data_IF_959115282241
#
_entry.id   IF_959115282241
#
_cell.length_a   1.000
_cell.length_b   1.000
_cell.length_c   1.000
_cell.angle_alpha   90.00
_cell.angle_beta   90.00
_cell.angle_gamma   90.00
#
_symmetry.space_group_name_H-M   'P 1'
#
loop_
_entity.id
_entity.type
_entity.pdbx_description
1 polymer ?
#
# COMPACT_ATOMS: atom_id res chain seq x y z
N UNK A 1 -10.90 6.43 -21.94
CA UNK A 1 -10.34 7.43 -20.72
C UNK A 1 -9.32 6.28 -20.13
N UNK A 2 -8.27 6.56 -19.95
CA UNK A 2 -7.37 5.53 -18.47
C UNK A 2 -7.78 5.83 -16.94
N UNK A 3 -8.79 5.07 -16.28
CA UNK A 3 -8.92 5.04 -15.27
C UNK A 3 -7.68 5.04 -14.35
N UNK A 4 -7.48 4.89 -12.47
CA UNK A 4 -6.81 4.53 -11.97
C UNK A 4 -6.51 3.34 -12.26
N UNK A 5 -7.54 2.24 -11.95
CA UNK A 5 -7.56 0.84 -11.97
C UNK A 5 -6.82 0.27 -13.02
N UNK A 6 -6.73 1.50 -14.47
CA UNK A 6 -6.07 0.46 -15.51
C UNK A 6 -4.37 0.54 -15.41
N UNK A 7 -3.99 1.83 -14.85
CA UNK A 7 -2.88 1.98 -14.06
C UNK A 7 -2.17 0.90 -13.05
N UNK A 8 -2.93 0.64 -12.61
CA UNK A 8 -2.38 -0.71 -11.74
C UNK A 8 -2.56 -1.67 -12.56
N UNK A 9 -3.22 -2.02 -13.53
CA UNK A 9 -3.28 -3.44 -13.85
C UNK A 9 -2.17 -3.48 -15.32
N UNK A 10 -1.82 -2.29 -15.61
CA UNK A 10 -0.62 -2.01 -16.30
C UNK A 10 0.96 -2.41 -15.70
N UNK A 11 0.84 -1.84 -14.37
CA UNK A 11 1.88 -1.96 -14.04
C UNK A 11 2.20 -3.56 -13.09
N UNK A 12 0.80 -3.82 -12.65
CA UNK A 12 1.08 -5.36 -12.25
C UNK A 12 1.49 -6.24 -13.45
N UNK A 13 1.01 -6.12 -14.87
CA UNK A 13 1.57 -6.37 -15.69
C UNK A 13 2.83 -6.62 -16.21
N UNK A 14 3.31 -5.43 -15.47
CA UNK A 14 4.80 -4.90 -15.70
C UNK A 14 5.85 -5.69 -14.67
N UNK A 15 5.08 -5.95 -13.42
CA UNK A 15 5.73 -6.55 -12.16
C UNK A 15 6.37 -5.59 -11.38
N UNK A 16 5.80 -4.14 -11.57
CA UNK A 16 6.11 -3.11 -10.73
C UNK A 16 5.33 -3.10 -9.48
N UNK A 17 4.00 -4.02 -9.24
CA UNK A 17 3.31 -3.82 -8.10
C UNK A 17 4.15 -5.01 -7.04
N UNK A 18 3.73 -4.64 -5.86
CA UNK A 18 3.42 -5.93 -5.45
C UNK A 18 2.66 -6.85 -4.79
N UNK A 19 2.19 -8.02 -4.55
CA UNK A 19 0.82 -8.57 -3.69
C UNK A 19 0.64 -8.42 -2.45
N UNK A 20 -0.54 -8.10 -1.96
CA UNK A 20 -0.77 -8.21 -0.64
C UNK A 20 -2.38 -8.61 -0.63
N UNK A 21 -1.87 -9.52 0.71
CA UNK A 21 -3.13 -10.41 1.59
C UNK A 21 -3.87 -9.27 1.66
N UNK A 22 -5.15 -9.23 1.68
CA UNK A 22 -6.44 -8.80 2.79
C UNK A 22 -7.23 -9.65 3.08
N UNK A 23 -7.23 -10.47 3.96
CA UNK A 23 -8.09 -11.22 4.07
C UNK A 23 -7.91 -12.92 2.98
N UNK A 24 -8.87 -12.97 2.20
CA UNK A 24 -8.63 -14.24 1.39
C UNK A 24 -8.63 -13.26 0.01
N UNK A 25 -8.41 -12.22 -0.13
CA UNK A 25 -8.44 -11.06 -1.15
C UNK A 25 -6.58 -10.96 -1.15
N UNK A 26 -6.11 -11.32 -2.98
CA UNK A 26 -4.77 -10.49 -3.28
C UNK A 26 -5.59 -9.69 -3.78
N UNK A 27 -4.54 -8.51 -3.61
CA UNK A 27 -4.42 -7.04 -4.52
C UNK A 27 -2.85 -6.71 -4.85
N UNK A 28 -2.79 -6.38 -5.68
CA UNK A 28 -1.35 -5.81 -6.52
C UNK A 28 -1.70 -4.30 -5.77
N UNK A 29 -0.64 -3.63 -5.17
CA UNK A 29 -0.48 -2.72 -4.60
C UNK A 29 1.30 -2.17 -5.00
N UNK A 30 1.11 -0.62 -5.01
CA UNK A 30 2.59 -0.01 -5.01
C UNK A 30 2.86 -0.23 -3.14
N UNK A 31 3.98 -0.85 -3.42
CA UNK A 31 4.68 -0.87 -1.59
C UNK A 31 5.60 0.14 -1.65
N UNK A 32 6.17 0.31 -0.58
CA UNK A 32 7.18 1.08 0.23
C UNK A 32 7.42 1.02 1.70
N UNK A 33 8.69 0.47 1.52
CA UNK A 33 9.61 0.82 2.75
C UNK A 33 9.50 1.60 3.66
N UNK A 34 9.86 1.27 4.43
CA UNK A 34 10.60 2.77 5.10
C UNK A 34 12.42 3.32 4.58
N UNK A 35 12.80 4.08 4.18
CA UNK A 35 14.19 4.59 4.19
C UNK A 35 14.94 4.56 5.22
N UNK A 36 15.82 3.24 4.72
CA UNK A 36 16.74 3.05 5.70
C UNK A 36 18.03 3.83 5.84
N UNK A 37 18.21 4.73 5.24
CA UNK A 37 19.18 5.75 5.19
C UNK A 37 19.03 6.30 5.90
N UNK A 38 18.84 6.76 7.14
CA UNK A 38 19.05 7.16 8.07
C UNK A 38 20.19 8.87 8.11
N UNK A 39 19.47 9.88 7.36
CA UNK A 39 20.22 11.06 7.73
C UNK A 39 20.42 12.07 8.56
N UNK A 40 21.26 11.93 9.40
CA UNK A 40 21.88 12.96 10.48
C UNK A 40 21.02 12.71 11.45
N UNK A 41 20.85 11.93 11.93
CA UNK A 41 19.56 12.05 13.26
C UNK A 41 17.97 12.52 13.18
N UNK A 42 17.40 12.40 11.76
CA UNK A 42 16.53 12.86 11.24
C UNK A 42 15.53 11.87 11.66
N UNK A 43 14.48 11.70 12.48
CA UNK A 43 13.56 10.99 12.41
C UNK A 43 12.84 10.62 11.48
N UNK A 44 13.25 9.43 10.61
CA UNK A 44 12.50 9.04 9.76
C UNK A 44 10.95 8.28 9.80
N UNK A 45 9.89 8.27 8.86
CA UNK A 45 9.22 7.50 8.94
C UNK A 45 9.35 6.09 9.23
N UNK A 46 8.91 5.47 10.00
CA UNK A 46 9.25 3.82 10.54
C UNK A 46 7.79 3.27 9.86
N UNK A 47 6.86 3.99 9.25
CA UNK A 47 5.57 3.41 8.60
C UNK A 47 6.33 2.92 7.12
N UNK A 48 5.88 1.66 6.89
CA UNK A 48 5.62 0.95 5.65
C UNK A 48 4.18 1.50 4.84
N UNK A 49 4.21 1.47 3.63
CA UNK A 49 3.13 2.52 2.98
C UNK A 49 2.60 1.50 1.49
N UNK A 50 1.68 1.29 1.19
CA UNK A 50 0.76 0.65 -0.37
C UNK A 50 0.00 1.92 -0.50
N UNK A 51 -0.21 1.65 -1.87
CA UNK A 51 -1.12 2.41 -2.73
C UNK A 51 -1.76 1.86 -3.29
N UNK A 52 -3.25 1.77 -3.40
CA UNK A 52 -4.37 0.83 -3.99
C UNK A 52 -5.35 2.18 -4.97
N UNK A 53 -6.05 1.46 -6.11
CA UNK A 53 -7.11 1.81 -6.47
C UNK A 53 -8.27 1.62 -5.82
N UNK A 54 -9.20 2.66 -5.26
CA UNK A 54 -9.91 2.85 -4.08
C UNK A 54 -11.14 1.44 -4.56
N UNK A 55 -11.49 1.21 -5.69
CA UNK A 55 -12.24 0.23 -6.03
C UNK A 55 -11.87 -1.47 -5.62
N UNK A 56 -10.71 -1.60 -5.53
CA UNK A 56 -10.13 -2.84 -5.35
C UNK A 56 -10.13 -3.11 -4.06
N UNK A 57 -9.98 -2.43 -3.21
CA UNK A 57 -10.65 -2.91 -1.88
C UNK A 57 -10.31 -2.26 -0.69
N UNK A 58 -10.92 -2.37 0.28
CA UNK A 58 -11.55 -1.12 1.31
C UNK A 58 -10.56 -1.32 2.41
N UNK A 59 -9.75 -0.67 3.21
CA UNK A 59 -8.92 -0.96 4.59
C UNK A 59 -9.28 0.14 5.04
N UNK A 60 -8.90 -0.16 6.58
CA UNK A 60 -9.29 0.74 7.71
C UNK A 60 -8.25 0.56 8.54
N UNK A 61 -8.09 1.64 9.85
CA UNK A 61 -7.20 1.79 10.64
C UNK A 61 -7.52 0.97 11.45
N UNK A 62 -6.46 -0.27 11.83
CA UNK A 62 -6.58 -1.49 12.57
C UNK A 62 -7.03 -2.64 12.12
N UNK A 63 -7.20 -2.71 10.56
CA UNK A 63 -6.70 -3.86 9.47
C UNK A 63 -5.71 -4.63 9.89
N UNK A 64 -5.52 -5.76 9.16
CA UNK A 64 -4.19 -6.61 8.81
C UNK A 64 -4.20 -7.10 7.53
N UNK A 65 -2.94 -6.81 6.87
CA UNK A 65 -2.93 -7.04 5.91
C UNK A 65 -1.12 -8.39 5.63
N UNK A 66 -1.12 -8.68 4.96
CA UNK A 66 0.18 -9.65 4.73
C UNK A 66 0.87 -9.35 3.58
N UNK A 67 2.24 -8.70 3.29
CA UNK A 67 2.92 -8.74 2.08
C UNK A 67 4.87 -9.88 2.59
N UNK A 68 4.90 -9.91 1.53
CA UNK A 68 5.52 -11.12 1.70
C UNK A 68 5.86 -11.97 2.77
N UNK A 69 5.00 -12.45 2.95
CA UNK A 69 4.56 -13.52 4.48
C UNK A 69 4.77 -12.75 5.97
N UNK A 70 4.99 -11.39 5.56
CA UNK A 70 4.92 -10.60 6.59
C UNK A 70 3.69 -9.96 7.30
N UNK A 71 3.21 -9.57 8.50
CA UNK A 71 1.93 -8.97 8.55
C UNK A 71 1.94 -7.49 9.31
N UNK A 72 1.24 -6.82 8.81
CA UNK A 72 1.43 -5.37 8.96
C UNK A 72 -0.33 -4.90 9.30
N UNK A 73 0.09 -4.14 10.20
CA UNK A 73 -0.95 -3.22 10.62
C UNK A 73 -1.23 -1.86 10.33
N UNK A 74 -2.85 -1.92 9.41
CA UNK A 74 -3.36 -0.25 8.81
C UNK A 74 -3.30 0.80 10.26
N UNK A 75 -2.13 1.70 10.04
CA UNK A 75 -2.56 2.89 11.11
C UNK A 75 -3.73 3.99 10.62
N UNK A 76 -3.44 4.26 8.94
CA UNK A 76 -4.19 5.33 8.63
C UNK A 76 -4.10 4.92 7.13
N UNK A 77 -5.48 5.41 6.92
CA UNK A 77 -5.63 5.29 5.01
C UNK A 77 -5.52 6.65 4.57
N UNK A 78 -5.33 7.35 3.38
CA UNK A 78 -5.36 8.70 3.45
C UNK A 78 -5.80 8.37 1.45
N UNK A 79 -7.35 9.04 1.50
CA UNK A 79 -7.56 9.43 -0.07
C UNK A 79 -6.49 9.91 -1.31
N UNK A 80 -6.38 9.70 -2.03
CA UNK A 80 -5.67 10.37 -2.91
C UNK A 80 -6.59 10.27 -4.32
N UNK A 81 -6.27 11.32 -4.99
CA UNK A 81 -7.20 11.71 -6.52
C UNK A 81 -8.32 11.82 -6.28
N UNK A 82 -9.16 12.75 -5.68
CA UNK A 82 -10.46 12.34 -5.43
C UNK A 82 -11.16 11.56 -5.24
N UNK A 83 -10.10 10.42 -4.19
CA UNK A 83 -10.91 9.11 -3.67
C UNK A 83 -10.76 8.09 -4.69
N UNK A 84 -10.35 8.48 -5.80
CA UNK A 84 -10.14 7.16 -6.73
C UNK A 84 -8.77 5.96 -6.53
N UNK A 85 -7.74 6.66 -5.13
CA UNK A 85 -6.77 5.94 -5.24
C UNK A 85 -6.44 5.92 -3.15
N UNK A 86 -5.80 5.10 -3.39
CA UNK A 86 -5.65 5.15 -1.43
C UNK A 86 -4.52 5.06 -1.42
N UNK A 87 -3.91 5.38 -0.26
CA UNK A 87 -2.45 5.21 0.11
C UNK A 87 -2.48 4.65 2.17
N UNK A 88 -2.32 3.60 1.96
CA UNK A 88 -2.50 3.20 3.56
C UNK A 88 -0.95 2.89 3.97
N UNK A 89 -0.74 3.79 5.75
CA UNK A 89 0.45 3.63 6.45
C UNK A 89 0.26 2.56 7.23
N UNK A 90 1.51 1.14 6.87
CA UNK A 90 1.58 -0.10 7.80
C UNK A 90 2.18 0.32 8.78
N UNK A 91 2.23 -0.37 10.12
CA UNK A 91 3.17 -0.44 11.10
C UNK A 91 3.38 -2.06 10.76
N UNK A 92 4.55 -2.50 10.82
CA UNK A 92 5.23 -3.62 10.60
C UNK A 92 4.85 -4.81 12.49
N UNK A 93 4.12 -5.83 12.12
CA UNK A 93 3.51 -6.32 13.60
C UNK A 93 5.18 -7.20 13.76
#
# INVERSE_FOLDING_TARGET
MVGVADLYDAAARAGLLTPVKVGALIVECGFRAPDETVLDGLALSRDYEIEYPAAHITLAAGDTVEIAGHSYRVREVIALRDGSECRARLARL
#
